data_IF_570726494288
#
_entry.id   IF_570726494288
#
_cell.length_a   1.000
_cell.length_b   1.000
_cell.length_c   1.000
_cell.angle_alpha   90.00
_cell.angle_beta   90.00
_cell.angle_gamma   90.00
#
_symmetry.space_group_name_H-M   'P 1'
#
loop_
_entity.id
_entity.type
_entity.pdbx_description
1 polymer ?
#
# COMPACT_ATOMS: atom_id res chain seq x y z
N UNK A 1 -2.33 -11.06 6.65
CA UNK A 1 -1.42 -10.34 7.23
C UNK A 1 -0.32 -10.49 6.87
N UNK A 2 0.74 -9.49 6.56
CA UNK A 2 2.26 -9.48 6.50
C UNK A 2 3.10 -10.06 7.49
N UNK A 3 4.26 -11.19 7.12
CA UNK A 3 4.93 -11.82 8.06
C UNK A 3 5.94 -10.45 8.67
N UNK A 4 6.38 -10.79 9.85
CA UNK A 4 6.91 -9.90 10.68
C UNK A 4 8.29 -9.70 9.95
N UNK A 5 8.84 -10.25 9.35
CA UNK A 5 9.80 -10.65 8.39
C UNK A 5 10.36 -9.67 7.10
N UNK A 6 8.89 -9.49 6.59
CA UNK A 6 8.54 -8.67 5.21
C UNK A 6 8.12 -7.34 6.01
N UNK A 7 7.42 -7.35 7.22
CA UNK A 7 7.08 -5.91 7.79
C UNK A 7 8.24 -5.00 8.58
N UNK A 8 9.34 -5.81 9.16
CA UNK A 8 10.82 -5.46 9.46
C UNK A 8 11.84 -4.66 8.03
N UNK A 9 11.73 -5.39 6.74
CA UNK A 9 12.55 -5.07 6.26
C UNK A 9 11.84 -3.81 4.68
N UNK A 10 10.56 -3.51 4.90
CA UNK A 10 9.80 -2.53 4.24
C UNK A 10 9.41 -1.65 5.11
N UNK A 11 9.86 -1.81 6.35
CA UNK A 11 10.42 -0.95 7.29
C UNK A 11 11.21 -0.03 7.17
N UNK A 12 12.58 -0.63 7.05
CA UNK A 12 13.79 -0.42 6.97
C UNK A 12 13.54 0.41 5.42
N UNK A 13 13.16 -0.02 4.42
CA UNK A 13 13.32 0.24 3.18
C UNK A 13 12.83 1.82 2.95
N UNK A 14 11.15 2.37 3.78
CA UNK A 14 10.77 3.33 3.94
C UNK A 14 11.56 4.67 4.44
N UNK A 15 12.82 3.92 5.05
CA UNK A 15 13.35 5.29 6.09
C UNK A 15 12.53 5.54 7.30
N UNK A 16 11.61 4.81 7.88
CA UNK A 16 10.26 4.65 8.71
C UNK A 16 9.33 6.26 8.44
N UNK A 17 8.56 5.98 7.59
CA UNK A 17 8.24 6.70 7.18
C UNK A 17 6.84 6.29 6.35
N UNK A 18 5.96 7.01 6.29
CA UNK A 18 4.71 6.56 5.71
C UNK A 18 4.86 7.07 4.23
N UNK A 19 4.51 5.99 3.22
CA UNK A 19 5.15 5.35 2.38
C UNK A 19 3.24 5.79 0.86
N UNK A 20 2.46 6.80 2.22
CA UNK A 20 1.27 6.92 1.06
C UNK A 20 1.64 7.37 -0.18
N UNK A 21 0.73 7.47 -1.35
CA UNK A 21 0.97 8.13 -2.34
C UNK A 21 -0.51 9.05 -2.95
N UNK A 22 -1.51 8.57 -1.60
CA UNK A 22 -2.56 9.77 -1.76
C UNK A 22 -2.30 11.15 -1.61
N UNK A 23 -3.18 11.56 -2.10
CA UNK A 23 -2.79 13.32 -2.05
C UNK A 23 -4.03 14.30 -1.23
N UNK A 24 -5.08 13.00 -0.98
CA UNK A 24 -6.41 13.80 -0.46
C UNK A 24 -6.09 13.72 1.32
N UNK A 25 -5.04 12.83 1.30
CA UNK A 25 -4.98 12.69 3.17
C UNK A 25 -4.52 14.14 3.47
N UNK A 26 -5.02 14.94 4.32
CA UNK A 26 -4.54 16.04 5.47
C UNK A 26 -3.86 16.93 4.88
N UNK A 27 -2.54 16.51 4.26
CA UNK A 27 -1.10 17.03 3.72
C UNK A 27 -1.64 17.35 2.56
N UNK A 28 -1.11 18.53 1.57
CA UNK A 28 -0.77 18.84 0.37
C UNK A 28 0.28 18.44 -0.15
N UNK A 29 0.75 17.61 0.50
CA UNK A 29 2.20 17.17 0.19
C UNK A 29 2.57 15.60 0.46
N UNK A 30 3.53 14.63 0.49
CA UNK A 30 4.49 13.58 0.86
C UNK A 30 3.83 13.23 2.66
N UNK A 31 3.18 12.79 2.76
CA UNK A 31 2.82 12.66 4.76
C UNK A 31 4.44 12.41 4.93
N UNK A 32 4.64 13.28 5.90
CA UNK A 32 5.41 13.10 6.85
C UNK A 32 5.60 12.20 8.04
N UNK A 33 4.63 11.42 8.89
CA UNK A 33 4.54 11.10 9.76
C UNK A 33 5.81 10.24 10.02
N UNK A 34 6.35 10.04 11.26
CA UNK A 34 7.39 9.08 11.49
C UNK A 34 6.86 7.98 12.09
N UNK A 35 7.29 6.74 11.63
CA UNK A 35 6.65 5.53 12.37
C UNK A 35 7.39 4.90 13.31
N UNK A 36 7.19 4.64 14.32
CA UNK A 36 7.95 3.84 15.72
C UNK A 36 7.66 2.15 15.71
N UNK A 37 9.05 1.28 15.39
CA UNK A 37 8.64 0.11 14.75
C UNK A 37 7.81 -0.96 15.48
N UNK A 38 7.98 -0.28 16.88
CA UNK A 38 7.39 -0.93 18.04
C UNK A 38 5.56 -0.59 18.60
N UNK A 39 5.17 -0.06 17.33
CA UNK A 39 4.06 0.73 17.03
C UNK A 39 3.23 0.18 15.99
N UNK A 40 3.62 -1.32 15.29
CA UNK A 40 2.99 -1.94 14.80
C UNK A 40 1.50 -2.28 14.83
N UNK A 41 0.55 -1.82 14.12
CA UNK A 41 -0.75 -2.01 14.81
C UNK A 41 -1.64 -0.77 15.17
N UNK A 42 -0.66 -0.13 16.36
CA UNK A 42 -1.03 0.71 17.19
C UNK A 42 -2.25 2.21 16.54
N UNK A 43 -2.92 2.27 17.31
CA UNK A 43 -4.17 3.56 16.90
C UNK A 43 -3.75 4.77 17.35
N UNK A 44 -2.26 5.43 17.16
CA UNK A 44 -1.99 6.52 17.72
C UNK A 44 -1.00 7.11 17.11
N UNK A 45 -0.15 8.02 17.31
CA UNK A 45 0.99 8.70 16.89
C UNK A 45 1.87 7.79 16.81
N UNK A 46 3.14 7.57 15.96
CA UNK A 46 4.26 6.63 15.46
C UNK A 46 3.48 5.14 15.13
N UNK A 47 2.06 4.98 15.45
CA UNK A 47 1.40 3.63 14.73
C UNK A 47 1.46 3.59 13.33
N UNK A 48 1.40 2.55 13.10
CA UNK A 48 1.56 2.11 11.32
C UNK A 48 1.18 0.92 11.38
N UNK A 49 0.50 0.07 9.74
CA UNK A 49 0.81 -0.60 9.22
C UNK A 49 1.07 -1.30 8.13
N UNK A 50 1.03 -2.37 7.82
CA UNK A 50 2.03 -2.57 6.08
C UNK A 50 0.43 -3.24 5.01
N UNK A 51 0.06 -2.31 4.29
CA UNK A 51 -0.75 -2.31 3.41
C UNK A 51 -0.38 -3.17 2.13
N UNK A 52 -0.80 -3.98 1.32
CA UNK A 52 -1.14 -4.76 -0.16
C UNK A 52 -0.95 -3.28 -1.17
N UNK A 53 0.12 -3.35 -2.09
CA UNK A 53 -0.61 -2.43 -3.13
C UNK A 53 -1.09 -2.55 -4.07
N UNK A 54 -1.24 -4.13 -4.30
CA UNK A 54 -2.06 -5.23 -5.65
C UNK A 54 -2.52 -6.38 -4.07
N UNK A 55 -3.83 -6.05 -4.28
CA UNK A 55 -4.83 -6.90 -2.48
C UNK A 55 -4.36 -8.48 -3.39
N UNK A 56 -4.51 -8.44 -4.78
CA UNK A 56 -4.66 -10.00 -5.42
C UNK A 56 -3.16 -10.13 -5.46
N UNK A 57 -2.02 -9.50 -5.40
CA UNK A 57 -1.05 -10.12 -5.25
C UNK A 57 0.09 -10.54 -4.45
N UNK A 58 1.06 -11.47 -4.41
CA UNK A 58 1.78 -12.31 -3.25
C UNK A 58 2.12 -11.20 -2.35
N UNK A 59 2.24 -11.66 -1.17
CA UNK A 59 2.42 -11.11 -0.11
C UNK A 59 4.25 -11.40 -0.25
N UNK A 60 4.71 -9.97 -0.59
CA UNK A 60 6.11 -9.74 -0.79
C UNK A 60 6.46 -8.34 -0.30
N UNK A 61 8.02 -8.15 -0.44
CA UNK A 61 8.45 -6.89 -0.19
C UNK A 61 7.73 -5.45 -1.27
N UNK A 62 8.06 -6.13 -2.65
CA UNK A 62 6.96 -5.04 -4.20
C UNK A 62 5.90 -5.08 -4.04
N UNK A 63 5.40 -5.58 -3.53
CA UNK A 63 3.96 -5.92 -3.29
C UNK A 63 3.33 -5.37 -1.73
N UNK A 64 4.29 -4.60 -1.27
CA UNK A 64 4.11 -3.84 -0.12
C UNK A 64 4.37 -2.22 -0.08
N UNK A 65 3.36 -1.63 0.96
CA UNK A 65 4.02 0.27 1.43
C UNK A 65 3.74 -0.08 3.23
N UNK A 66 4.01 0.36 3.86
CA UNK A 66 3.85 1.46 5.04
C UNK A 66 3.32 2.14 5.11
N UNK A 67 2.09 2.42 6.16
CA UNK A 67 0.87 3.56 6.14
C UNK A 67 1.07 3.72 7.29
N UNK A 68 1.21 4.69 7.96
CA UNK A 68 0.45 5.65 9.15
C UNK A 68 -0.78 5.05 9.52
N UNK A 69 -1.07 4.93 10.93
CA UNK A 69 -2.30 4.31 10.94
C UNK A 69 -3.46 5.16 10.42
N UNK A 70 -2.91 6.74 10.33
CA UNK A 70 -4.33 7.58 9.57
C UNK A 70 -4.75 7.06 7.90
N UNK A 71 -3.41 6.95 7.53
CA UNK A 71 -3.17 6.86 6.14
C UNK A 71 -4.07 5.29 5.57
N UNK A 72 -3.51 4.33 6.87
CA UNK A 72 -3.83 3.19 6.21
C UNK A 72 -5.54 3.11 6.73
N UNK A 73 -5.94 3.71 7.51
CA UNK A 73 -8.08 3.79 7.80
C UNK A 73 -8.35 4.50 6.29
N UNK A 74 -7.88 5.19 5.89
CA UNK A 74 -8.27 6.08 5.03
C UNK A 74 -8.14 5.21 3.66
N UNK A 75 -7.25 4.43 3.39
CA UNK A 75 -7.14 3.49 1.83
C UNK A 75 -8.06 2.18 2.26
N UNK A 76 -8.00 1.65 3.74
CA UNK A 76 -9.66 1.11 3.84
C UNK A 76 -10.97 1.63 3.71
N UNK A 77 -11.10 3.02 4.03
CA UNK A 77 -12.70 3.36 3.72
C UNK A 77 -12.73 3.56 2.36
N UNK A 78 -11.57 4.21 1.39
CA UNK A 78 -11.72 4.22 0.22
C UNK A 78 -11.96 2.74 -0.35
N UNK A 79 -11.16 1.60 -0.13
CA UNK A 79 -11.73 0.34 -0.71
C UNK A 79 -12.72 -0.11 -0.54
N UNK A 80 -13.70 0.50 0.50
CA UNK A 80 -15.18 -0.40 1.07
C UNK A 80 -16.22 0.17 0.24
N UNK A 81 -15.80 1.32 0.07
CA UNK A 81 -17.02 2.42 -0.49
C UNK A 81 -16.76 2.57 -1.80
N UNK A 82 -17.16 2.43 -2.64
CA UNK A 82 -17.09 2.41 -4.35
C UNK A 82 -18.10 4.27 -4.24
N UNK A 83 -17.20 4.88 -3.17
CA UNK A 83 -17.58 6.79 -3.42
C UNK A 83 -17.12 7.40 -4.64
N UNK A 84 -17.68 6.61 -5.91
CA UNK A 84 -17.64 8.19 -7.04
C UNK A 84 -16.70 9.23 -7.34
N UNK A 85 -15.46 9.02 -7.35
CA UNK A 85 -14.64 8.99 -7.66
C UNK A 85 -13.16 8.97 -8.14
N UNK A 86 -12.57 8.24 -9.11
CA UNK A 86 -12.21 7.34 -9.02
C UNK A 86 -10.44 8.11 -9.28
N UNK A 87 -10.10 9.55 -9.17
CA UNK A 87 -9.60 10.40 -8.69
C UNK A 87 -8.75 10.44 -7.42
N UNK A 88 -9.05 10.22 -6.50
CA UNK A 88 -9.23 10.33 -5.14
C UNK A 88 -7.43 9.23 -4.57
N UNK A 89 -7.43 8.68 -4.96
CA UNK A 89 -5.76 7.55 -4.38
C UNK A 89 -5.28 7.26 -5.91
N UNK A 90 -5.67 7.48 -7.07
CA UNK A 90 -5.14 6.89 -8.24
C UNK A 90 -4.42 5.69 -8.76
N UNK A 91 -5.04 4.53 -8.85
CA UNK A 91 -4.76 3.37 -9.14
C UNK A 91 -3.61 3.33 -9.41
N UNK A 92 -2.72 2.64 -9.18
CA UNK A 92 -1.17 1.98 -9.99
C UNK A 92 -2.07 0.98 -10.74
N UNK A 93 -1.79 1.24 -12.01
CA UNK A 93 -1.87 -0.08 -13.37
C UNK A 93 -1.48 -1.51 -13.12
N UNK A 94 -2.24 -2.24 -12.05
CA UNK A 94 -1.85 -3.65 -12.61
C UNK A 94 -1.04 -3.86 -13.29
N UNK A 95 0.52 -4.20 -12.58
CA UNK A 95 1.48 -4.32 -13.64
C UNK A 95 0.75 -5.98 -14.09
N UNK A 96 -0.17 -6.01 -15.54
CA UNK A 96 -0.31 -6.89 -16.48
C UNK A 96 0.78 -7.20 -16.91
N UNK A 97 1.38 -8.52 -16.21
CA UNK A 97 2.20 -9.76 -17.05
C UNK A 97 1.42 -9.99 -17.71
N UNK A 98 1.14 -9.71 -19.06
CA UNK A 98 0.70 -10.12 -20.44
C UNK A 98 2.22 -10.86 -20.35
N UNK A 99 1.75 -12.67 -19.86
CA UNK A 99 2.13 -13.47 -20.64
C UNK A 99 1.07 -14.09 -21.93
N UNK A 100 1.51 -13.13 -23.18
CA UNK A 100 0.74 -14.01 -24.12
C UNK A 100 1.05 -15.30 -24.58
N UNK A 101 -0.11 -16.08 -24.58
CA UNK A 101 -0.10 -17.81 -25.11
C UNK A 101 -0.33 -17.20 -26.74
N UNK A 102 0.58 -17.64 -27.38
CA UNK A 102 0.20 -17.73 -28.70
C UNK A 102 -0.01 -18.93 -29.09
N UNK A 103 -0.98 -19.79 -29.04
CA UNK A 103 -1.55 -20.76 -29.54
C UNK A 103 -1.96 -20.28 -31.05
N UNK A 104 -0.69 -21.02 -32.21
CA UNK A 104 -0.35 -21.26 -33.39
C UNK A 104 -0.80 -22.20 -33.73
N UNK A 105 -2.33 -22.45 -33.78
CA UNK A 105 -2.59 -23.93 -34.74
C UNK A 105 -2.87 -23.24 -36.34
N UNK A 106 -2.32 -23.75 -37.29
CA UNK A 106 -1.86 -23.54 -38.81
C UNK A 106 -1.94 -24.52 -39.45
N UNK A 107 -2.97 -25.02 -40.39
CA UNK A 107 -2.98 -26.23 -40.98
C UNK A 107 -1.76 -26.15 -41.49
#
# INVERSE_FOLDING_TARGET
>A
MFPKSIALEAYNRSGRRCECKCSYHNHGQKCQNILIWNRRGFNGSGGWEVHPIDNNGLVSLDNCEILCKSCFRLVKKIKNKDLANPGLCSMRPALKNSISTTTTTGL
#
